data_IF_055507629460
#
_entry.id   IF_055507629460
#
_cell.length_a   1.000
_cell.length_b   1.000
_cell.length_c   1.000
_cell.angle_alpha   90.00
_cell.angle_beta   90.00
_cell.angle_gamma   90.00
#
_symmetry.space_group_name_H-M   'P 1'
#
loop_
_entity.id
_entity.type
_entity.pdbx_description
1 polymer ?
#
# COMPACT_ATOMS: atom_id res chain seq x y z
N UNK A 1 -16.60 9.99 -9.94
CA UNK A 1 -15.92 8.81 -9.34
C UNK A 1 -14.58 9.67 -9.09
N UNK A 2 -14.53 9.86 -7.61
CA UNK A 2 -13.06 10.33 -6.88
C UNK A 2 -12.55 8.97 -6.51
N UNK A 3 -11.01 8.68 -7.33
CA UNK A 3 -10.56 7.47 -7.06
C UNK A 3 -9.40 8.25 -6.40
N UNK A 4 -9.16 7.44 -5.04
CA UNK A 4 -7.97 8.21 -4.03
C UNK A 4 -6.40 7.63 -5.00
N UNK A 5 -6.19 6.77 -5.48
CA UNK A 5 -5.18 6.45 -6.25
C UNK A 5 -5.34 7.13 -7.34
N UNK A 6 -4.06 7.89 -8.12
CA UNK A 6 -4.55 8.83 -9.04
C UNK A 6 -3.93 8.12 -10.39
N UNK A 7 -2.87 7.02 -10.07
CA UNK A 7 -1.62 6.50 -10.82
C UNK A 7 -1.14 5.06 -9.99
N UNK A 8 -1.10 3.57 -10.91
CA UNK A 8 -0.07 3.26 -10.47
C UNK A 8 1.17 2.88 -11.50
N UNK A 9 2.42 2.44 -10.60
CA UNK A 9 3.65 2.09 -11.18
C UNK A 9 4.08 0.52 -10.75
N UNK A 10 4.87 -0.09 -11.91
CA UNK A 10 5.08 -1.60 -11.40
C UNK A 10 6.66 -1.06 -11.47
N UNK A 11 8.04 -1.28 -10.41
CA UNK A 11 8.97 -1.01 -10.63
C UNK A 11 10.32 -2.09 -9.65
N UNK A 12 11.16 -2.37 -10.19
CA UNK A 12 11.73 -2.63 -9.39
C UNK A 12 12.87 -2.19 -8.92
N UNK A 13 13.30 -2.13 -7.29
CA UNK A 13 13.60 -1.12 -6.61
C UNK A 13 14.99 -1.88 -5.95
N UNK A 14 16.27 -1.15 -5.82
CA UNK A 14 17.60 -1.87 -5.05
C UNK A 14 16.96 -2.14 -3.93
N UNK A 15 17.40 -3.68 -3.63
CA UNK A 15 17.06 -4.06 -2.19
C UNK A 15 15.98 -4.11 -1.91
N UNK A 16 15.19 -4.03 -2.32
CA UNK A 16 13.34 -4.19 -2.25
C UNK A 16 13.03 -5.46 -3.38
N UNK A 17 13.23 -5.20 -4.17
CA UNK A 17 12.84 -5.63 -5.74
C UNK A 17 11.81 -5.30 -6.53
N UNK A 18 11.09 -6.58 -6.37
CA UNK A 18 9.56 -5.72 -7.27
C UNK A 18 8.51 -4.98 -6.68
N UNK A 19 8.20 -4.08 -6.79
CA UNK A 19 7.46 -3.34 -5.97
C UNK A 19 5.77 -2.64 -6.93
N UNK A 20 4.56 -2.55 -6.19
CA UNK A 20 4.06 -1.54 -6.68
C UNK A 20 3.77 -0.39 -5.77
N UNK A 21 3.72 0.78 -7.12
CA UNK A 21 3.84 1.85 -6.33
C UNK A 21 2.36 2.23 -6.52
N UNK A 22 1.11 3.18 -5.91
CA UNK A 22 0.36 3.47 -5.80
C UNK A 22 0.57 4.93 -5.36
N UNK A 23 0.38 5.70 -6.68
CA UNK A 23 0.42 7.20 -6.34
C UNK A 23 -1.20 7.92 -5.54
N UNK A 24 -1.32 8.76 -4.65
CA UNK A 24 -2.25 9.06 -4.03
C UNK A 24 -2.77 11.04 -4.90
N UNK A 25 -3.56 11.14 -5.04
CA UNK A 25 -3.83 12.59 -5.70
C UNK A 25 -3.28 13.78 -5.12
N UNK A 26 -2.83 13.04 -3.77
CA UNK A 26 -2.51 14.28 -2.48
C UNK A 26 -0.73 14.20 -3.21
N UNK A 27 -0.19 13.05 -3.74
CA UNK A 27 0.92 13.74 -3.96
C UNK A 27 1.87 12.25 -2.77
N UNK A 28 1.16 11.89 -1.93
CA UNK A 28 1.72 10.57 -1.42
C UNK A 28 2.12 9.24 -2.23
N UNK A 29 2.54 8.16 -1.70
CA UNK A 29 2.71 7.28 -2.43
C UNK A 29 2.89 6.26 -1.45
N UNK A 30 1.75 5.10 -1.84
CA UNK A 30 1.84 3.61 -1.11
C UNK A 30 2.63 2.80 -1.57
N UNK A 31 3.91 2.38 -1.20
CA UNK A 31 4.41 1.12 -1.86
C UNK A 31 4.03 -0.40 -1.12
N UNK A 32 3.58 -1.30 -2.70
CA UNK A 32 3.36 -2.63 -1.78
C UNK A 32 4.53 -3.72 -2.26
N UNK A 33 5.26 -4.42 -1.50
CA UNK A 33 6.23 -4.96 -1.52
C UNK A 33 5.74 -6.78 -1.61
N UNK A 34 6.61 -7.63 -1.91
CA UNK A 34 6.34 -8.98 -1.35
C UNK A 34 5.87 -9.45 0.12
N UNK A 35 6.35 -8.66 1.18
CA UNK A 35 6.33 -8.87 2.36
C UNK A 35 6.08 -7.63 3.29
N UNK A 36 6.15 -6.52 2.63
CA UNK A 36 5.75 -4.99 3.61
C UNK A 36 5.36 -4.19 2.56
N UNK A 37 4.53 -2.93 3.35
CA UNK A 37 3.74 -2.11 2.87
C UNK A 37 4.61 -0.97 3.26
N UNK A 38 4.70 0.10 2.52
CA UNK A 38 5.49 1.56 2.85
C UNK A 38 4.31 2.82 2.64
N UNK A 39 4.45 3.80 3.42
CA UNK A 39 3.55 4.97 2.98
C UNK A 39 5.18 6.22 3.03
N UNK A 40 4.87 7.19 1.89
CA UNK A 40 5.65 7.75 1.46
C UNK A 40 4.68 9.10 1.41
N UNK A 41 5.82 10.50 1.62
CA UNK A 41 4.98 12.00 1.60
C UNK A 41 5.59 12.15 0.12
N UNK A 42 5.99 11.51 -0.89
CA UNK A 42 5.99 11.66 -2.16
C UNK A 42 6.64 10.22 -2.98
N UNK A 43 6.82 9.93 -4.31
CA UNK A 43 7.69 9.45 -5.21
C UNK A 43 9.53 9.75 -5.04
N UNK A 44 9.98 10.56 -4.65
CA UNK A 44 11.18 11.06 -4.53
C UNK A 44 11.48 10.15 -3.33
N UNK A 45 10.88 10.09 -2.58
CA UNK A 45 11.19 9.98 -1.03
C UNK A 45 11.18 8.03 -0.66
N UNK A 46 10.96 7.73 -1.80
CA UNK A 46 10.77 6.27 -1.99
C UNK A 46 12.19 5.61 -2.30
N UNK A 47 13.35 6.20 -3.31
CA UNK A 47 14.27 6.12 -3.48
C UNK A 47 15.35 6.55 -2.46
N UNK A 48 14.94 7.81 -1.59
CA UNK A 48 15.60 8.43 -0.93
C UNK A 48 16.23 7.23 0.37
N UNK A 49 17.69 6.94 0.24
CA UNK A 49 18.85 6.11 0.96
C UNK A 49 18.64 6.16 2.43
N UNK A 50 18.28 7.34 2.94
CA UNK A 50 18.18 7.50 4.28
C UNK A 50 16.41 7.48 4.88
N UNK A 51 15.35 6.91 3.69
CA UNK A 51 14.22 7.12 4.17
C UNK A 51 13.78 8.55 4.82
N UNK A 52 13.81 9.80 3.80
CA UNK A 52 13.11 11.08 4.22
C UNK A 52 12.00 10.83 3.96
N UNK A 53 10.93 11.40 4.58
CA UNK A 53 9.77 11.29 4.00
C UNK A 53 9.14 10.28 4.09
N UNK A 54 9.77 8.58 4.38
CA UNK A 54 8.89 7.49 5.19
C UNK A 54 7.69 8.35 5.87
N UNK A 55 6.68 8.08 6.02
CA UNK A 55 5.38 8.19 6.88
C UNK A 55 5.54 6.98 7.71
N UNK A 56 5.44 5.47 6.97
CA UNK A 56 5.25 4.24 7.84
C UNK A 56 5.84 3.15 7.70
N UNK A 57 5.86 2.21 7.99
CA UNK A 57 6.28 0.68 7.31
C UNK A 57 5.88 -0.10 7.68
N UNK A 58 5.01 -1.23 7.26
CA UNK A 58 4.67 -2.69 8.18
C UNK A 58 5.04 -3.52 7.24
N UNK A 59 5.10 -4.59 8.29
CA UNK A 59 5.38 -6.20 7.29
C UNK A 59 3.96 -6.82 6.97
N UNK A 60 4.17 -7.46 6.14
CA UNK A 60 2.63 -8.23 6.02
C UNK A 60 3.29 -9.53 6.17
N UNK A 61 1.67 -9.88 7.23
CA UNK A 61 2.21 -11.36 7.69
C UNK A 61 2.38 -12.78 6.93
N UNK A 62 3.37 -13.27 6.75
CA UNK A 62 3.75 -14.56 6.08
C UNK A 62 1.92 -15.27 5.40
N UNK A 63 1.31 -15.69 6.14
CA UNK A 63 -0.31 -16.08 5.76
C UNK A 63 -0.30 -14.45 4.59
N UNK A 64 -0.57 -13.55 4.66
CA UNK A 64 -1.30 -12.33 4.04
C UNK A 64 -0.25 -11.87 2.57
N UNK A 65 0.91 -12.69 2.49
CA UNK A 65 2.07 -12.31 1.68
C UNK A 65 1.59 -12.30 -0.21
N UNK A 66 1.23 -11.68 -0.65
CA UNK A 66 0.91 -11.50 -1.85
C UNK A 66 2.11 -12.11 -3.08
N UNK A 67 1.83 -12.89 -4.31
CA UNK A 67 2.38 -13.28 -4.73
C UNK A 67 2.41 -12.07 -6.27
N UNK A 68 3.92 -12.41 -6.85
CA UNK A 68 3.71 -11.05 -7.98
C UNK A 68 3.83 -11.63 -9.27
N UNK A 69 2.56 -11.09 -9.95
CA UNK A 69 1.94 -11.58 -11.35
C UNK A 69 3.07 -10.33 -12.52
N UNK A 70 3.39 -10.91 -13.81
CA UNK A 70 4.13 -9.72 -14.57
C UNK A 70 2.71 -8.76 -14.88
N UNK A 71 3.12 -7.42 -15.30
CA UNK A 71 2.33 -6.47 -15.59
C UNK A 71 0.94 -5.79 -14.67
N UNK A 72 0.97 -6.58 -13.56
CA UNK A 72 -0.62 -6.13 -12.53
C UNK A 72 0.72 -6.13 -11.05
N UNK A 73 1.63 -6.74 -10.80
CA UNK A 73 2.35 -6.85 -9.89
C UNK A 73 1.87 -7.46 -8.56
N UNK A 74 1.77 -7.21 -7.49
CA UNK A 74 0.76 -7.60 -6.43
C UNK A 74 -0.50 -7.13 -6.29
N UNK A 75 -0.84 -6.03 -6.70
CA UNK A 75 -2.37 -5.57 -6.22
C UNK A 75 -3.76 -6.29 -7.52
N UNK A 76 -4.31 -7.03 -7.55
CA UNK A 76 -5.52 -7.81 -8.23
C UNK A 76 -6.42 -6.41 -8.41
N UNK A 77 -6.79 -5.79 -7.95
CA UNK A 77 -7.81 -4.73 -8.29
C UNK A 77 -7.60 -3.46 -7.02
N UNK A 78 -8.49 -2.02 -7.43
CA UNK A 78 -8.30 -0.99 -7.19
C UNK A 78 -9.07 -0.06 -6.82
N UNK A 79 -10.44 0.21 -5.93
CA UNK A 79 -11.75 0.88 -6.68
C UNK A 79 -11.91 1.66 -4.90
N UNK A 80 -11.99 3.13 -5.27
CA UNK A 80 -12.58 3.64 -4.12
C UNK A 80 -11.76 3.75 -2.87
N UNK A 81 -10.37 3.66 -2.58
CA UNK A 81 -9.20 3.43 -1.30
C UNK A 81 -9.52 1.77 -0.63
N UNK A 82 -10.13 0.82 -1.75
CA UNK A 82 -10.19 -0.64 -1.46
C UNK A 82 -8.47 -0.59 -2.34
N UNK A 83 -7.68 -1.60 -2.18
CA UNK A 83 -6.55 -2.09 -2.70
C UNK A 83 -6.41 -3.85 -2.42
N UNK A 84 -7.12 -4.74 -3.35
CA UNK A 84 -6.67 -5.99 -2.75
C UNK A 84 -5.40 -6.69 -3.57
N UNK A 85 -5.08 -7.35 -2.35
CA UNK A 85 -4.17 -8.04 -3.10
C UNK A 85 -4.20 -9.89 -3.35
N UNK A 86 -3.21 -10.09 -4.40
CA UNK A 86 -3.17 -11.48 -4.81
C UNK A 86 -3.20 -12.49 -4.18
N UNK A 87 -3.15 -12.38 -2.97
CA UNK A 87 -3.09 -13.56 -1.48
C UNK A 87 -4.09 -13.76 -1.11
N UNK A 88 -5.46 -12.16 -1.76
CA UNK A 88 -6.77 -11.96 -0.78
C UNK A 88 -7.09 -10.86 0.09
N UNK A 89 -5.74 -10.30 0.92
CA UNK A 89 -5.68 -9.82 1.79
C UNK A 89 -5.87 -8.36 0.89
N UNK A 90 -6.17 -7.28 1.82
CA UNK A 90 -6.72 -5.86 1.09
C UNK A 90 -6.31 -4.84 2.57
N UNK A 91 -5.50 -4.07 1.41
CA UNK A 91 -5.19 -2.60 1.46
C UNK A 91 -6.45 -1.62 1.72
N UNK A 92 -6.59 -1.50 2.60
CA UNK A 92 -8.02 -0.04 2.73
C UNK A 92 -7.35 0.99 3.41
N UNK A 93 -7.51 2.05 2.10
CA UNK A 93 -7.01 3.71 2.43
C UNK A 93 -8.44 4.54 2.73
N UNK A 94 -7.71 4.81 4.22
CA UNK A 94 -9.50 5.26 4.89
C UNK A 94 -8.98 6.95 5.31
N UNK A 95 -9.66 7.50 6.01
CA UNK A 95 -9.55 8.77 6.04
C UNK A 95 -8.22 8.90 7.53
N UNK A 96 -8.29 8.13 8.67
CA UNK A 96 -7.44 7.91 8.98
C UNK A 96 -5.90 7.42 8.62
N UNK A 97 -5.96 6.68 7.73
CA UNK A 97 -4.76 5.77 6.97
C UNK A 97 -4.66 4.88 5.98
N UNK A 98 -3.81 4.07 6.35
CA UNK A 98 -3.71 2.83 5.60
C UNK A 98 -3.70 1.62 6.01
N UNK A 99 -4.81 0.76 6.15
CA UNK A 99 -4.97 -0.72 7.15
C UNK A 99 -4.64 -1.81 6.08
N UNK A 100 -4.35 -3.00 6.80
CA UNK A 100 -4.29 -4.12 6.36
C UNK A 100 -4.85 -4.95 6.93
N UNK A 101 -6.20 -5.73 6.19
CA UNK A 101 -6.90 -6.90 6.66
C UNK A 101 -6.69 -7.57 5.94
N UNK A 102 -7.39 -9.34 6.56
CA UNK A 102 -6.67 -10.42 5.95
C UNK A 102 -8.22 -10.74 4.57
N UNK A 103 -8.92 -10.33 4.60
CA UNK A 103 -10.20 -10.12 3.54
C UNK A 103 -11.01 -9.08 3.71
N UNK A 104 -11.76 -8.81 2.31
CA UNK A 104 -12.32 -7.46 2.20
C UNK A 104 -13.42 -7.75 3.11
N UNK A 105 -14.17 -8.86 3.77
CA UNK A 105 -15.05 -8.58 4.38
C UNK A 105 -14.59 -8.23 5.81
N UNK A 106 -13.80 -8.49 6.28
CA UNK A 106 -13.02 -7.90 7.43
C UNK A 106 -12.61 -6.66 7.14
N UNK A 107 -12.19 -6.13 6.20
CA UNK A 107 -11.47 -4.93 5.94
C UNK A 107 -13.45 -3.63 5.97
N UNK A 108 -14.18 -4.50 5.25
CA UNK A 108 -15.58 -3.74 5.20
C UNK A 108 -16.43 -3.38 6.59
N UNK A 109 -16.00 -4.63 7.57
CA UNK A 109 -16.38 -4.20 8.61
C UNK A 109 -15.76 -3.71 10.15
N UNK A 110 -14.35 -3.60 9.87
CA UNK A 110 -13.03 -3.13 10.48
C UNK A 110 -13.06 -4.02 11.80
N UNK A 111 -12.90 -5.02 10.96
CA UNK A 111 -12.31 -6.58 12.15
C UNK A 111 -11.19 -7.04 11.71
N UNK A 112 -10.88 -7.79 12.74
CA UNK A 112 -9.08 -8.72 12.74
C UNK A 112 -8.31 -7.56 11.57
N UNK A 113 -8.66 -6.41 11.65
CA UNK A 113 -7.10 -5.28 11.34
C UNK A 113 -6.02 -6.01 11.84
N UNK A 114 -4.60 -6.59 10.95
CA UNK A 114 -3.52 -6.20 11.33
C UNK A 114 -2.67 -5.37 11.64
N UNK A 115 -2.25 -4.27 10.90
CA UNK A 115 -1.47 -2.82 11.32
C UNK A 115 -2.93 -2.08 10.67
N UNK A 116 -2.42 -0.46 11.07
CA UNK A 116 -2.38 0.42 10.28
C UNK A 116 -1.27 1.82 10.58
N UNK A 117 -1.13 2.20 9.10
CA UNK A 117 -0.22 3.06 9.20
C UNK A 117 -1.09 4.58 9.27
N UNK A 118 -0.97 5.42 9.83
CA UNK A 118 -1.68 6.46 10.29
C UNK A 118 -1.28 7.72 8.96
N UNK A 119 -2.38 8.47 8.51
CA UNK A 119 -1.74 9.74 7.82
C UNK A 119 -1.02 10.90 8.84
N UNK A 120 0.12 11.56 8.24
CA UNK A 120 0.83 12.25 9.28
C UNK A 120 -0.68 13.35 9.31
N UNK A 121 -0.52 14.35 10.46
CA UNK A 121 -1.40 15.22 10.93
C UNK A 121 -1.87 16.24 9.59
N UNK A 122 -2.68 16.98 9.42
CA UNK A 122 -3.12 18.20 8.45
C UNK A 122 -2.38 19.30 9.56
N UNK A 123 -1.02 19.42 8.47
CA UNK A 123 -0.54 20.98 8.68
C UNK A 123 -0.75 21.98 8.10
#
# INVERSE_FOLDING_TARGET
MDTIIAQQEIVSLPQRGRVNLLHFHQGMVLLVGADAVGLYRDRASVDDPLANGLIGYETIPDELRPTFREGVGYVTEQVSGYVALHSGAVLFIRPDGVALYPDGQNALRDQHRCWLIPFPPLS
#
